data_IF_178458182514
#
_entry.id   IF_178458182514
#
_cell.length_a   1.000
_cell.length_b   1.000
_cell.length_c   1.000
_cell.angle_alpha   90.00
_cell.angle_beta   90.00
_cell.angle_gamma   90.00
#
_symmetry.space_group_name_H-M   'P 1'
#
loop_
_entity.id
_entity.type
_entity.pdbx_description
1 polymer ?
#
# COMPACT_ATOMS: atom_id res chain seq x y z
N UNK A 1 -25.95 14.88 25.04
CA UNK A 1 -25.59 14.35 24.39
C UNK A 1 -24.22 14.38 24.67
N UNK A 2 -23.41 12.74 24.77
CA UNK A 2 -21.81 12.86 24.92
C UNK A 2 -21.52 13.62 23.63
N UNK A 3 -20.27 14.19 24.01
CA UNK A 3 -19.46 14.97 23.45
C UNK A 3 -18.59 13.29 22.60
N UNK A 4 -18.35 13.96 20.93
CA UNK A 4 -17.41 13.18 20.41
C UNK A 4 -16.37 12.09 21.22
N UNK A 5 -15.66 12.94 22.28
CA UNK A 5 -14.69 12.32 22.64
C UNK A 5 -15.14 11.16 23.44
N UNK A 6 -16.37 11.33 24.54
CA UNK A 6 -16.80 10.82 25.72
C UNK A 6 -18.02 9.71 24.53
N UNK A 7 -17.94 9.76 23.99
CA UNK A 7 -18.44 8.88 22.54
C UNK A 7 -17.61 7.93 22.41
N UNK A 8 -16.65 8.14 21.61
CA UNK A 8 -15.49 7.06 21.11
C UNK A 8 -14.89 6.34 22.89
N UNK A 9 -14.34 7.23 23.61
CA UNK A 9 -13.84 6.72 24.73
C UNK A 9 -14.75 5.45 24.99
N UNK A 10 -15.87 5.95 24.80
CA UNK A 10 -16.89 4.62 25.72
C UNK A 10 -17.25 3.40 24.61
N UNK A 11 -16.67 3.52 23.75
CA UNK A 11 -17.04 2.72 22.32
C UNK A 11 -16.67 1.23 22.41
N UNK A 12 -17.76 0.24 22.21
CA UNK A 12 -17.08 -1.21 22.00
C UNK A 12 -17.20 -1.30 20.61
N UNK A 13 -15.94 -1.90 20.45
CA UNK A 13 -15.56 -2.17 18.69
C UNK A 13 -15.53 -3.98 18.49
N UNK A 14 -15.80 -4.39 19.61
CA UNK A 14 -15.30 -5.88 19.65
C UNK A 14 -15.76 -7.25 18.07
N UNK A 15 -16.70 -6.44 17.74
CA UNK A 15 -17.22 -7.11 16.64
C UNK A 15 -16.72 -6.50 15.32
N UNK A 16 -16.16 -5.68 15.49
CA UNK A 16 -15.51 -5.31 13.82
C UNK A 16 -14.59 -6.30 12.83
N UNK A 17 -14.54 -6.43 11.94
CA UNK A 17 -13.78 -7.16 10.97
C UNK A 17 -12.99 -6.89 11.30
N UNK A 18 -11.70 -8.09 11.24
CA UNK A 18 -10.06 -7.59 10.74
C UNK A 18 -9.91 -8.12 9.69
N UNK A 19 -9.37 -7.34 8.56
CA UNK A 19 -8.81 -7.77 7.31
C UNK A 19 -7.64 -9.00 7.46
N UNK A 20 -8.20 -10.42 7.07
CA UNK A 20 -6.85 -11.34 6.54
C UNK A 20 -5.73 -10.77 5.94
N UNK A 21 -4.86 -10.66 6.64
CA UNK A 21 -3.14 -10.52 6.05
C UNK A 21 -2.18 -11.80 5.95
N UNK A 22 -3.23 -13.04 6.03
CA UNK A 22 -2.43 -14.40 6.35
C UNK A 22 -1.72 -15.00 4.41
N UNK A 23 -1.91 -14.52 3.88
CA UNK A 23 -1.67 -14.09 2.06
C UNK A 23 0.00 -13.20 2.02
N UNK A 24 -0.12 -12.35 3.26
CA UNK A 24 1.49 -11.35 2.83
C UNK A 24 1.66 -12.24 4.47
N UNK A 25 2.11 -13.30 4.98
CA UNK A 25 2.76 -14.04 5.97
C UNK A 25 2.54 -13.00 7.73
N UNK A 26 1.80 -11.99 7.11
CA UNK A 26 1.05 -11.48 8.58
C UNK A 26 -0.06 -12.54 9.27
N UNK A 27 0.06 -12.62 10.19
CA UNK A 27 -1.03 -13.10 11.70
C UNK A 27 -1.25 -12.04 12.53
N UNK A 28 -2.37 -11.99 13.21
CA UNK A 28 -3.23 -11.33 14.21
C UNK A 28 -3.09 -12.31 15.42
N UNK A 29 -1.95 -12.27 16.56
CA UNK A 29 -2.22 -13.33 17.41
C UNK A 29 -3.43 -13.71 18.55
N UNK A 30 -4.41 -12.32 18.25
CA UNK A 30 -5.98 -12.58 18.43
C UNK A 30 -6.85 -12.64 17.41
N UNK A 31 -7.14 -13.92 16.73
CA UNK A 31 -8.49 -13.99 15.84
C UNK A 31 -9.57 -13.17 16.17
N UNK A 32 -10.02 -11.99 15.95
CA UNK A 32 -10.75 -11.38 15.64
C UNK A 32 -10.73 -10.54 17.08
N UNK A 33 -9.94 -10.01 17.68
CA UNK A 33 -9.76 -8.96 18.77
C UNK A 33 -8.59 -7.85 18.96
N UNK A 34 -9.48 -6.15 18.75
CA UNK A 34 -8.88 -5.58 19.04
C UNK A 34 -8.71 -5.42 20.29
N UNK A 35 -7.15 -4.68 20.86
CA UNK A 35 -6.46 -4.02 21.81
C UNK A 35 -6.71 -3.23 21.68
N UNK A 36 -7.53 -2.58 23.22
CA UNK A 36 -7.76 -1.01 23.50
C UNK A 36 -6.05 -0.23 23.88
N UNK A 37 -5.77 0.76 23.13
CA UNK A 37 -4.65 1.08 23.67
C UNK A 37 -4.64 2.55 23.81
N UNK A 38 -3.89 3.45 25.00
CA UNK A 38 -3.49 4.86 24.39
C UNK A 38 -2.66 5.70 24.01
N UNK A 39 -3.01 6.92 23.46
CA UNK A 39 -2.23 7.31 22.39
C UNK A 39 -0.71 7.64 23.33
N UNK A 40 -0.21 7.65 24.52
CA UNK A 40 0.99 7.69 25.08
C UNK A 40 1.37 5.87 24.69
N UNK A 41 1.19 5.08 24.42
CA UNK A 41 1.54 3.91 23.99
C UNK A 41 1.94 3.41 22.92
N UNK A 42 1.50 4.38 22.11
CA UNK A 42 1.62 3.90 20.50
C UNK A 42 2.78 5.11 19.84
N UNK A 43 3.58 4.76 18.74
CA UNK A 43 4.64 5.25 18.31
C UNK A 43 3.99 5.36 16.98
N UNK A 44 3.34 6.46 16.56
CA UNK A 44 2.19 6.85 15.89
C UNK A 44 2.87 6.86 14.01
N UNK A 45 4.29 7.13 14.02
CA UNK A 45 5.12 7.13 13.04
C UNK A 45 4.68 5.97 12.27
N UNK A 46 4.39 5.30 11.07
CA UNK A 46 4.87 4.10 10.29
C UNK A 46 5.44 3.45 10.60
N UNK A 47 5.37 2.12 10.66
CA UNK A 47 6.50 1.71 10.13
C UNK A 47 7.14 2.20 8.67
N UNK A 48 8.64 1.80 8.29
CA UNK A 48 9.39 2.32 7.66
C UNK A 48 8.84 3.06 6.41
N UNK A 49 8.73 3.96 6.23
CA UNK A 49 8.56 5.12 5.28
C UNK A 49 7.58 4.68 4.57
N UNK A 50 6.45 5.42 4.99
CA UNK A 50 5.27 4.86 3.74
C UNK A 50 5.37 6.35 2.90
N UNK A 51 6.22 5.74 1.74
CA UNK A 51 6.38 6.77 0.76
C UNK A 51 5.31 7.94 -0.02
N UNK A 52 3.54 7.71 0.81
CA UNK A 52 2.33 8.06 0.25
C UNK A 52 2.20 9.15 1.90
N UNK A 53 3.09 8.70 2.85
CA UNK A 53 2.26 9.83 3.99
C UNK A 53 2.51 11.18 3.91
N UNK A 54 3.38 11.94 3.12
CA UNK A 54 3.12 13.24 2.99
C UNK A 54 2.13 13.64 1.93
N UNK A 55 1.84 12.73 1.26
CA UNK A 55 1.19 13.35 0.07
C UNK A 55 -0.69 12.48 0.27
N UNK A 56 -0.52 11.71 0.98
CA UNK A 56 -2.08 10.74 1.69
C UNK A 56 -2.38 11.37 2.75
N UNK A 57 -2.05 11.91 3.50
CA UNK A 57 -2.33 12.61 4.92
C UNK A 57 -2.34 14.00 4.92
N UNK A 58 -3.09 14.69 4.40
CA UNK A 58 -2.80 16.12 4.10
C UNK A 58 -3.76 16.38 5.35
N UNK A 59 -3.72 17.99 6.07
CA UNK A 59 -4.18 18.16 7.63
C UNK A 59 -5.74 18.75 6.68
N UNK A 60 -6.22 18.64 5.44
CA UNK A 60 -7.63 18.82 4.60
C UNK A 60 -8.17 17.38 5.16
N UNK A 61 -7.73 16.51 4.69
CA UNK A 61 -7.71 14.76 4.70
C UNK A 61 -8.17 14.51 6.14
N UNK A 62 -7.46 14.75 6.91
CA UNK A 62 -7.34 14.62 8.31
C UNK A 62 -8.58 15.04 9.11
N UNK A 63 -8.92 16.63 8.90
CA UNK A 63 -9.59 17.37 9.18
C UNK A 63 -11.18 16.69 8.45
N UNK A 64 -11.24 16.22 7.35
CA UNK A 64 -12.40 15.42 6.71
C UNK A 64 -12.90 14.53 7.95
N UNK A 65 -11.65 13.60 8.06
CA UNK A 65 -12.25 12.06 8.53
C UNK A 65 -12.18 13.06 10.26
N UNK A 66 -11.48 13.91 10.92
CA UNK A 66 -11.74 14.51 11.76
C UNK A 66 -13.53 14.52 11.75
N UNK A 67 -13.85 15.49 10.96
CA UNK A 67 -15.24 15.58 10.91
C UNK A 67 -16.81 14.39 10.92
N UNK A 68 -15.86 13.71 10.27
CA UNK A 68 -16.63 12.62 10.00
C UNK A 68 -16.62 11.56 11.26
N UNK A 69 -15.74 11.04 11.78
CA UNK A 69 -15.48 10.72 13.15
C UNK A 69 -16.56 11.70 14.47
N UNK A 70 -16.67 13.10 14.15
CA UNK A 70 -17.62 13.98 15.11
C UNK A 70 -18.87 13.58 14.90
N UNK A 71 -19.24 13.48 13.34
CA UNK A 71 -20.58 13.24 12.99
C UNK A 71 -20.92 11.79 13.45
N UNK A 72 -20.06 10.84 14.13
CA UNK A 72 -20.06 9.44 14.16
C UNK A 72 -20.55 8.69 13.13
N UNK A 73 -20.20 9.09 11.76
CA UNK A 73 -20.67 8.19 10.31
C UNK A 73 -19.31 7.32 10.04
N UNK A 74 -18.44 7.40 10.54
CA UNK A 74 -16.74 6.29 10.23
C UNK A 74 -16.72 5.47 11.36
N UNK A 75 -17.93 4.71 12.07
CA UNK A 75 -17.60 4.35 13.42
C UNK A 75 -17.71 2.75 12.92
N UNK A 76 -18.03 2.33 11.67
CA UNK A 76 -17.66 1.14 11.51
C UNK A 76 -16.67 0.64 10.41
N UNK A 77 -15.56 1.48 10.30
CA UNK A 77 -13.92 1.31 9.54
C UNK A 77 -13.58 0.12 10.65
N UNK A 78 -12.80 -0.66 9.76
CA UNK A 78 -12.28 -1.40 10.66
C UNK A 78 -10.57 -0.59 11.41
N UNK A 79 -10.57 -1.78 12.55
CA UNK A 79 -9.18 -0.71 13.52
C UNK A 79 -8.06 -0.39 12.56
N UNK A 80 -7.38 0.63 12.81
CA UNK A 80 -6.31 0.91 12.51
C UNK A 80 -4.98 -0.51 13.18
N UNK A 81 -3.59 -0.64 12.74
CA UNK A 81 -3.23 -1.89 13.04
C UNK A 81 -2.17 -1.18 13.63
N UNK A 82 -1.28 -2.06 14.49
CA UNK A 82 0.22 -1.70 15.33
C UNK A 82 0.76 -3.05 15.29
N UNK A 83 2.03 -2.92 15.56
CA UNK A 83 2.76 -4.15 16.24
C UNK A 83 3.20 -4.02 17.46
N UNK A 84 3.99 -5.22 18.11
CA UNK A 84 4.76 -5.16 19.80
C UNK A 84 5.72 -4.60 19.41
N UNK A 85 6.99 -3.83 19.42
CA UNK A 85 8.07 -3.45 19.40
C UNK A 85 8.63 -3.86 20.63
N UNK A 86 8.03 -4.21 22.15
CA UNK A 86 9.25 -4.70 23.26
C UNK A 86 8.58 -3.91 24.18
N UNK A 87 8.75 -4.08 25.17
CA UNK A 87 8.55 -3.48 26.80
C UNK A 87 9.92 -2.25 26.88
N UNK A 88 11.01 -2.19 26.34
CA UNK A 88 11.94 -1.40 26.46
C UNK A 88 11.97 0.06 25.92
N UNK A 89 10.45 -0.32 24.87
CA UNK A 89 10.51 1.30 24.03
C UNK A 89 9.66 1.97 25.06
N UNK A 90 9.90 3.43 25.24
CA UNK A 90 8.80 3.99 26.20
C UNK A 90 7.46 4.11 25.01
N UNK A 91 7.09 3.76 24.33
CA UNK A 91 5.98 3.55 23.14
C UNK A 91 5.79 1.99 22.48
N UNK A 92 5.37 0.88 23.51
CA UNK A 92 5.67 -0.88 23.28
C UNK A 92 4.96 -0.45 21.66
N UNK A 93 3.87 0.14 21.48
CA UNK A 93 3.22 -0.37 20.26
C UNK A 93 3.85 0.60 19.17
N UNK A 94 4.00 0.04 17.79
CA UNK A 94 4.15 0.76 16.53
C UNK A 94 3.03 0.91 15.65
N UNK A 95 2.62 1.73 15.07
CA UNK A 95 1.53 1.68 13.80
C UNK A 95 1.95 0.71 12.54
N UNK A 96 0.88 0.34 12.37
CA UNK A 96 1.69 -0.42 11.06
C UNK A 96 0.43 0.36 9.56
N UNK A 97 -1.07 0.46 10.29
CA UNK A 97 -1.92 1.49 9.18
C UNK A 97 -2.87 1.89 10.12
N UNK A 98 -3.18 3.31 9.38
CA UNK A 98 -4.24 3.82 9.83
C UNK A 98 -4.13 5.33 10.40
N UNK A 99 -2.98 5.63 9.86
CA UNK A 99 -2.43 6.97 10.36
C UNK A 99 -3.02 7.81 10.40
N UNK A 100 -4.10 8.16 9.44
CA UNK A 100 -4.91 9.18 9.08
C UNK A 100 -6.37 9.37 10.18
N UNK A 101 -6.70 8.09 10.20
CA UNK A 101 -7.69 7.47 11.41
C UNK A 101 -7.03 8.05 12.90
N UNK A 102 -6.17 7.93 13.35
CA UNK A 102 -5.54 7.60 14.23
C UNK A 102 -5.05 9.00 14.75
N UNK A 103 -4.61 10.35 14.06
CA UNK A 103 -4.44 11.46 14.23
C UNK A 103 -6.02 12.20 13.85
N UNK A 104 -6.76 12.04 13.51
CA UNK A 104 -8.30 12.33 13.84
C UNK A 104 -9.09 11.83 15.01
N UNK A 105 -8.78 10.93 15.28
CA UNK A 105 -9.31 10.53 16.92
C UNK A 105 -8.82 11.34 17.68
N UNK A 106 -7.68 11.60 17.97
CA UNK A 106 -6.28 12.66 18.36
C UNK A 106 -7.00 14.08 18.47
N UNK A 107 -7.19 14.38 17.32
CA UNK A 107 -7.55 15.32 17.47
C UNK A 107 -9.20 15.84 18.08
N UNK A 108 -10.22 14.78 18.08
CA UNK A 108 -11.34 14.59 18.89
C UNK A 108 -10.80 14.52 20.58
N UNK A 109 -9.75 14.54 20.73
CA UNK A 109 -9.29 14.55 22.25
C UNK A 109 -9.61 13.09 22.94
N UNK A 110 -9.47 11.88 22.45
CA UNK A 110 -10.10 10.57 22.81
C UNK A 110 -8.11 10.14 23.66
N UNK A 111 -8.77 9.73 24.46
CA UNK A 111 -7.49 9.03 25.20
C UNK A 111 -6.93 8.06 24.47
N UNK A 112 -7.63 7.01 23.28
CA UNK A 112 -7.28 6.20 22.90
C UNK A 112 -8.29 5.80 21.96
N UNK A 113 -7.90 4.42 21.80
CA UNK A 113 -8.40 3.74 20.48
C UNK A 113 -8.24 1.98 20.71
N UNK A 114 -9.31 1.48 19.72
CA UNK A 114 -8.50 0.26 19.30
C UNK A 114 -8.08 0.07 17.79
N UNK A 115 -6.85 -1.11 18.20
CA UNK A 115 -6.38 -1.52 17.16
C UNK A 115 -5.92 -3.25 17.18
N UNK A 116 -5.99 -3.47 15.68
CA UNK A 116 -5.57 -4.71 15.68
C UNK A 116 -4.30 -5.01 16.18
N UNK A 117 -3.60 -5.80 16.72
CA UNK A 117 -2.31 -6.59 16.72
C UNK A 117 -1.71 -7.50 15.24
N UNK A 118 -0.51 -6.86 15.04
CA UNK A 118 -0.45 -7.78 13.87
C UNK A 118 1.20 -8.12 13.96
N UNK A 119 1.48 -9.26 13.79
CA UNK A 119 2.66 -10.32 13.77
C UNK A 119 2.97 -10.47 12.56
N UNK A 120 4.29 -10.02 12.09
CA UNK A 120 5.07 -10.69 10.91
C UNK A 120 6.30 -9.88 10.64
N UNK A 121 7.21 -10.36 9.61
CA UNK A 121 8.50 -9.58 9.70
C UNK A 121 8.31 -8.34 9.55
N UNK A 122 9.23 -6.94 9.28
CA UNK A 122 8.73 -6.08 8.70
C UNK A 122 8.60 -5.78 7.35
N UNK A 123 9.36 -6.61 6.54
CA UNK A 123 8.71 -6.13 5.16
C UNK A 123 7.12 -6.71 4.52
N UNK A 124 6.89 -8.16 5.51
CA UNK A 124 5.34 -8.56 5.75
C UNK A 124 4.45 -7.41 6.26
N UNK A 125 4.75 -6.50 7.32
CA UNK A 125 4.25 -5.15 7.53
C UNK A 125 4.00 -4.15 6.80
N UNK A 126 4.74 -3.85 5.75
CA UNK A 126 5.29 -3.03 4.94
C UNK A 126 4.08 -3.20 3.20
N UNK A 127 4.67 -4.18 3.51
CA UNK A 127 3.19 -5.37 2.77
C UNK A 127 1.91 -4.86 2.92
N UNK A 128 1.47 -5.18 3.90
CA UNK A 128 0.47 -5.12 4.55
C UNK A 128 -0.18 -3.44 4.10
N UNK A 129 0.58 -2.57 4.75
CA UNK A 129 0.56 -1.31 5.01
C UNK A 129 0.01 -0.66 3.12
N UNK A 130 0.82 -0.98 2.25
CA UNK A 130 1.08 -0.95 0.77
C UNK A 130 -0.28 -1.02 0.54
N UNK A 131 -0.98 -2.64 0.72
CA UNK A 131 -2.06 -2.97 0.12
C UNK A 131 -3.24 -2.35 0.90
N UNK A 132 -3.77 -2.11 2.31
CA UNK A 132 -4.57 -1.41 2.88
C UNK A 132 -5.02 -0.09 1.94
N UNK A 133 -3.76 0.55 1.84
CA UNK A 133 -3.91 2.29 1.24
C UNK A 133 -4.54 1.45 0.05
N UNK A 134 -4.86 0.26 -0.55
CA UNK A 134 -5.47 0.26 -1.73
C UNK A 134 -6.93 -0.03 -1.17
N UNK A 135 -7.62 -0.85 -0.39
CA UNK A 135 -8.59 -0.97 0.02
C UNK A 135 -9.79 0.43 0.25
N UNK A 136 -8.66 1.23 0.43
CA UNK A 136 -9.09 3.11 0.71
C UNK A 136 -10.27 3.71 -0.68
N UNK A 137 -11.10 4.25 -0.39
CA UNK A 137 -11.56 5.32 -1.46
C UNK A 137 -9.89 5.96 -2.47
N UNK A 138 -10.32 5.73 -3.56
CA UNK A 138 -9.55 6.10 -4.56
C UNK A 138 -8.83 7.51 -4.36
N UNK A 139 -7.52 7.44 -4.06
CA UNK A 139 -6.51 8.34 -4.22
C UNK A 139 -6.59 8.99 -5.73
N UNK A 140 -5.47 10.09 -6.08
CA UNK A 140 -5.44 10.44 -7.22
C UNK A 140 -3.90 9.88 -7.78
N UNK A 141 -3.37 9.63 -6.98
CA UNK A 141 -2.15 8.98 -8.17
C UNK A 141 -1.58 7.69 -7.44
N UNK A 142 -2.50 6.65 -7.49
CA UNK A 142 -2.23 5.17 -7.04
C UNK A 142 -1.26 4.87 -7.76
N UNK A 143 -0.77 4.88 -9.50
CA UNK A 143 0.18 3.95 -9.78
C UNK A 143 1.51 4.48 -9.42
N UNK A 144 1.37 5.64 -9.14
CA UNK A 144 2.70 6.78 -8.42
C UNK A 144 3.02 6.02 -7.32
N UNK A 145 2.35 5.45 -6.47
CA UNK A 145 2.44 5.04 -4.96
C UNK A 145 3.17 3.52 -5.33
N UNK A 146 2.52 3.34 -6.34
CA UNK A 146 2.68 1.41 -6.48
C UNK A 146 4.26 1.34 -6.93
N UNK A 147 4.72 2.80 -7.35
CA UNK A 147 5.74 2.67 -8.25
C UNK A 147 7.14 3.27 -7.14
N UNK A 148 6.25 4.19 -6.25
CA UNK A 148 7.33 4.32 -5.29
C UNK A 148 7.70 3.50 -4.51
N UNK A 149 6.64 3.15 -3.82
CA UNK A 149 6.67 1.53 -3.66
C UNK A 149 7.60 0.43 -3.29
N UNK A 150 7.30 0.21 -5.15
CA UNK A 150 7.95 -0.94 -5.66
C UNK A 150 9.53 -0.64 -5.50
N UNK A 151 9.90 0.50 -6.09
CA UNK A 151 11.57 1.27 -6.13
C UNK A 151 11.92 1.15 -4.99
N UNK A 152 11.41 1.52 -3.73
CA UNK A 152 11.91 1.65 -2.29
C UNK A 152 12.80 0.07 -2.68
N UNK A 153 11.72 -1.11 -2.14
CA UNK A 153 11.43 -2.61 -2.01
C UNK A 153 12.96 -3.25 -2.49
N UNK A 154 12.86 -2.54 -3.92
CA UNK A 154 14.42 -3.01 -4.82
C UNK A 154 15.26 -1.95 -4.05
N UNK A 155 15.14 -0.75 -3.48
CA UNK A 155 16.54 -0.05 -2.99
C UNK A 155 16.83 -0.48 -1.62
N UNK A 156 15.98 -0.89 -1.02
CA UNK A 156 16.24 -1.41 -0.04
C UNK A 156 17.15 -3.26 -0.15
N UNK A 157 16.75 -3.64 -0.98
CA UNK A 157 17.34 -4.80 -1.31
C UNK A 157 16.55 -6.03 -0.65
N UNK A 158 15.57 -5.26 -0.56
CA UNK A 158 13.96 -6.60 -0.49
C UNK A 158 13.50 -7.26 -1.31
N UNK A 159 13.80 -7.00 -2.80
CA UNK A 159 13.77 -7.96 -3.56
C UNK A 159 14.56 -7.63 -5.05
N UNK A 160 14.85 -8.65 -5.81
CA UNK A 160 16.15 -8.19 -6.69
C UNK A 160 15.03 -7.20 -7.89
N UNK A 161 16.70 -6.98 -8.16
CA UNK A 161 16.34 -5.77 -9.28
C UNK A 161 16.14 -6.18 -10.43
N UNK A 162 14.89 -7.61 -10.69
CA UNK A 162 14.12 -8.16 -12.09
C UNK A 162 13.36 -7.77 -11.74
N UNK A 163 12.48 -8.05 -13.17
CA UNK A 163 11.12 -7.85 -14.00
C UNK A 163 10.43 -9.04 -13.08
N UNK A 164 10.64 -10.44 -13.29
CA UNK A 164 10.46 -11.12 -12.66
C UNK A 164 9.86 -10.58 -11.13
N UNK A 165 10.84 -10.48 -10.27
CA UNK A 165 10.65 -10.25 -8.94
C UNK A 165 10.12 -9.27 -8.57
N UNK A 166 10.01 -8.14 -9.05
CA UNK A 166 9.36 -6.86 -9.18
C UNK A 166 7.74 -7.46 -9.19
N UNK A 167 7.57 -7.96 -10.71
CA UNK A 167 6.24 -8.32 -11.06
C UNK A 167 5.44 -9.21 -9.73
N UNK A 168 6.10 -10.47 -9.14
CA UNK A 168 5.66 -11.65 -8.39
C UNK A 168 5.11 -10.31 -7.19
N UNK A 169 6.40 -9.43 -6.93
CA UNK A 169 6.02 -8.38 -5.69
C UNK A 169 4.67 -7.46 -5.60
N UNK A 170 4.75 -7.23 -7.22
CA UNK A 170 3.04 -6.38 -7.26
C UNK A 170 2.04 -7.24 -7.42
N UNK A 171 2.44 -8.47 -7.33
CA UNK A 171 0.92 -9.53 -7.70
C UNK A 171 1.07 -10.02 -5.90
N UNK A 172 1.54 -10.17 -5.14
CA UNK A 172 1.57 -10.53 -3.70
C UNK A 172 1.07 -9.28 -3.09
N UNK A 173 0.96 -7.85 -3.46
CA UNK A 173 0.99 -6.92 -2.76
C UNK A 173 -0.49 -6.42 -2.72
N UNK A 174 -0.94 -6.74 -4.89
CA UNK A 174 -1.53 -6.02 -5.46
C UNK A 174 -2.59 -6.91 -5.55
N UNK A 175 -3.11 -7.86 -5.27
CA UNK A 175 -3.77 -8.71 -5.77
C UNK A 175 -4.85 -8.77 -6.73
N UNK A 176 -5.77 -7.72 -5.96
CA UNK A 176 -7.00 -7.09 -7.23
C UNK A 176 -6.56 -6.20 -8.14
N UNK A 177 -5.89 -6.05 -8.70
CA UNK A 177 -5.34 -4.86 -9.35
C UNK A 177 -5.14 -5.59 -10.94
N UNK A 178 -5.84 -5.07 -11.66
CA UNK A 178 -5.69 -5.58 -13.30
C UNK A 178 -4.39 -5.84 -13.81
N UNK A 179 -4.29 -6.99 -14.84
CA UNK A 179 -3.05 -7.10 -15.42
C UNK A 179 -2.42 -5.64 -15.91
N UNK A 180 -3.34 -4.80 -16.67
CA UNK A 180 -2.41 -3.58 -17.55
C UNK A 180 -2.11 -2.80 -16.47
N UNK A 181 -2.68 -2.87 -15.15
CA UNK A 181 -1.85 -1.69 -14.56
C UNK A 181 -0.84 -2.20 -13.77
N UNK A 182 -0.59 -3.29 -14.11
CA UNK A 182 1.11 -3.89 -13.85
C UNK A 182 1.70 -3.91 -14.82
N UNK A 183 1.28 -3.74 -15.86
CA UNK A 183 1.96 -3.76 -17.19
C UNK A 183 2.24 -2.50 -17.91
N UNK A 184 1.66 -1.10 -16.98
CA UNK A 184 1.96 0.22 -16.89
C UNK A 184 3.16 0.48 -15.64
N UNK A 185 3.06 -0.03 -14.36
CA UNK A 185 3.88 -0.13 -13.39
C UNK A 185 5.06 -0.51 -13.16
N UNK A 186 5.45 -1.89 -13.66
CA UNK A 186 6.12 -2.33 -13.38
C UNK A 186 7.19 -1.32 -14.57
N UNK A 187 6.95 -1.61 -15.91
CA UNK A 187 8.01 -1.35 -16.92
C UNK A 187 8.87 0.29 -16.33
N UNK A 188 7.68 0.81 -16.02
CA UNK A 188 8.49 2.31 -15.30
C UNK A 188 9.59 2.31 -14.05
N UNK A 189 9.21 1.52 -13.17
CA UNK A 189 9.95 1.08 -12.24
C UNK A 189 11.53 0.38 -12.22
N UNK A 190 11.68 -0.19 -13.38
CA UNK A 190 12.96 -0.66 -14.19
C UNK A 190 13.41 0.20 -14.95
N UNK A 191 12.54 1.15 -15.68
CA UNK A 191 13.40 2.27 -16.40
C UNK A 191 13.58 3.20 -15.16
N UNK A 192 12.75 3.34 -14.10
CA UNK A 192 13.20 4.73 -13.10
C UNK A 192 14.41 4.17 -12.35
N UNK A 193 15.11 2.62 -12.26
CA UNK A 193 15.93 1.73 -11.62
C UNK A 193 17.22 1.67 -12.49
N UNK A 194 16.85 2.34 -13.43
CA UNK A 194 18.19 2.43 -14.60
C UNK A 194 17.98 0.64 -15.48
N UNK A 195 17.13 0.03 -15.77
CA UNK A 195 17.00 -1.60 -16.06
C UNK A 195 16.69 -1.06 -17.50
N UNK A 196 17.66 -1.52 -18.69
CA UNK A 196 17.43 -1.31 -19.74
C UNK A 196 16.19 -3.00 -19.96
N UNK A 197 15.58 -2.84 -20.36
CA UNK A 197 14.75 -3.53 -21.29
C UNK A 197 14.96 -4.32 -22.63
N UNK A 198 15.06 -5.63 -22.41
CA UNK A 198 15.55 -6.03 -24.13
C UNK A 198 13.87 -5.93 -24.78
N UNK A 199 13.29 -5.21 -24.84
CA UNK A 199 12.10 -5.16 -25.29
C UNK A 199 10.84 -3.34 -25.34
N UNK A 200 10.51 -3.28 -25.90
CA UNK A 200 9.13 -2.53 -25.54
C UNK A 200 7.87 -2.58 -25.61
N UNK A 201 7.16 -2.61 -25.27
CA UNK A 201 5.79 -3.58 -25.07
C UNK A 201 4.98 -1.84 -25.44
N UNK A 202 3.87 -2.52 -26.25
CA UNK A 202 2.87 -2.43 -26.35
C UNK A 202 1.58 -2.54 -26.26
N UNK A 203 0.53 -1.74 -25.90
CA UNK A 203 -1.00 -2.39 -25.62
C UNK A 203 -1.92 -2.59 -26.80
N UNK A 204 -1.45 -2.53 -28.08
CA UNK A 204 -1.69 -2.87 -29.35
C UNK A 204 -1.62 -3.35 -30.21
N UNK A 205 -1.33 -3.97 -30.58
CA UNK A 205 -1.06 -4.44 -32.77
C UNK A 205 -0.33 -3.41 -33.55
N UNK A 206 -1.70 -2.26 -33.25
CA UNK A 206 -1.36 -1.05 -34.26
C UNK A 206 -0.05 -0.29 -33.61
N UNK A 207 0.16 -0.01 -32.37
CA UNK A 207 0.61 0.49 -32.14
C UNK A 207 2.58 0.18 -32.65
N UNK A 208 3.06 -1.32 -32.21
CA UNK A 208 3.93 -1.41 -32.85
C UNK A 208 4.21 -1.39 -34.34
N UNK A 209 3.24 -1.99 -34.94
CA UNK A 209 3.15 -1.72 -36.60
C UNK A 209 3.38 -0.06 -36.58
N UNK A 210 3.25 0.85 -36.08
CA UNK A 210 3.31 2.22 -36.36
C UNK A 210 4.84 2.67 -35.21
N UNK A 211 4.63 1.93 -34.95
CA UNK A 211 6.54 1.94 -34.24
C UNK A 211 7.13 1.05 -35.02
N UNK A 212 6.97 0.37 -35.82
CA UNK A 212 7.75 -0.32 -36.44
C UNK A 212 8.13 0.66 -37.50
N UNK A 213 7.01 1.06 -38.27
CA UNK A 213 7.31 2.06 -39.42
C UNK A 213 7.60 3.17 -39.33
N UNK A 214 7.83 3.86 -37.77
CA UNK A 214 8.59 4.61 -37.82
C UNK A 214 10.39 4.34 -37.64
N UNK A 215 10.48 3.33 -37.22
CA UNK A 215 11.53 3.48 -36.69
C UNK A 215 12.68 2.01 -37.63
N UNK A 216 12.15 2.04 -38.40
CA UNK A 216 12.05 0.96 -39.91
C UNK A 216 13.75 1.14 -40.48
N UNK A 217 14.55 2.27 -40.02
CA UNK A 217 16.09 2.19 -40.09
C UNK A 217 17.03 2.05 -38.94
N UNK A 218 16.51 0.93 -38.37
CA UNK A 218 17.54 0.57 -36.86
C UNK A 218 17.16 -0.75 -37.02
N UNK A 219 18.57 -1.48 -36.68
CA UNK A 219 18.44 -3.23 -36.74
C UNK A 219 17.78 -3.25 -35.58
N UNK A 220 16.27 -3.82 -35.73
CA UNK A 220 15.58 -3.96 -35.08
C UNK A 220 15.35 -5.96 -35.00
N UNK A 221 15.38 -6.79 -34.87
CA UNK A 221 14.98 -7.93 -34.56
C UNK A 221 12.74 -8.07 -34.05
N UNK A 222 12.61 -7.67 -35.21
CA UNK A 222 11.02 -7.47 -34.85
C UNK A 222 10.87 -9.11 -34.45
N UNK A 223 10.49 -9.36 -33.10
CA UNK A 223 9.90 -10.55 -32.48
C UNK A 223 8.42 -10.55 -32.55
N UNK A 224 7.60 -10.37 -33.52
CA UNK A 224 6.20 -10.82 -33.67
C UNK A 224 5.86 -11.37 -32.26
N UNK A 225 6.31 -11.51 -31.44
CA UNK A 225 5.63 -12.41 -30.57
C UNK A 225 4.23 -11.89 -29.46
N UNK A 226 3.18 -11.64 -29.43
CA UNK A 226 2.58 -11.76 -28.54
C UNK A 226 2.92 -12.22 -27.17
N UNK A 227 2.97 -11.66 -26.26
CA UNK A 227 3.87 -12.68 -25.08
C UNK A 227 2.07 -12.40 -24.13
N UNK A 228 1.96 -13.77 -24.11
CA UNK A 228 0.74 -14.23 -23.45
C UNK A 228 0.78 -14.42 -22.15
N UNK A 229 1.91 -14.19 -21.54
CA UNK A 229 2.04 -13.84 -19.89
C UNK A 229 1.92 -12.66 -19.73
N UNK A 230 2.16 -11.16 -20.76
CA UNK A 230 2.02 -10.24 -20.52
C UNK A 230 0.74 -9.47 -21.05
N UNK A 231 0.27 -10.41 -22.09
CA UNK A 231 -0.76 -9.82 -22.68
C UNK A 231 -0.67 -8.66 -23.57
N UNK A 232 0.64 -8.65 -23.77
CA UNK A 232 1.06 -7.44 -25.34
C UNK A 232 2.24 -7.75 -26.11
N UNK A 233 1.95 -6.85 -26.85
CA UNK A 233 2.95 -7.01 -28.02
C UNK A 233 4.27 -6.37 -27.96
N UNK A 234 4.99 -7.18 -28.02
CA UNK A 234 6.84 -7.19 -27.81
C UNK A 234 7.57 -6.45 -29.09
N UNK A 235 8.22 -5.19 -28.82
CA UNK A 235 9.53 -5.19 -30.19
C UNK A 235 10.60 -5.32 -29.47
N UNK A 236 11.52 -6.84 -29.50
CA UNK A 236 12.44 -7.04 -29.44
C UNK A 236 13.59 -6.00 -29.83
N UNK A 237 14.53 -5.53 -29.31
CA UNK A 237 15.71 -4.72 -29.48
C UNK A 237 16.81 -5.68 -29.11
N UNK A 238 17.90 -5.47 -30.25
CA UNK A 238 18.73 -6.25 -30.49
C UNK A 238 19.99 -4.92 -29.83
#
# INVERSE_FOLDING_TARGET
MATPSEYYNNADINNVPVPDWSHLDVTSPTSNSTVRLKWDEIYIDDITGNVTKEEAHTAEEIESLRLSFAAQVDSTQFPPAVKYRGKEYAKPYQLVYGYGRSEALRLLQTEGWFFTLLEGTEDALEDVQAQENEMLPKRVNEEVDMRKFLIQKVTDGKIEKTEDAIRAKFKKVYPYRRKETMNRVVPQVLKELGVKLPYILYTSKSKVEDWISNHSKEEYVIGEKFDHERDMYGVQMN
#
